data_IF_310219294739
#
_entry.id   IF_310219294739
#
_cell.length_a   1.000
_cell.length_b   1.000
_cell.length_c   1.000
_cell.angle_alpha   90.00
_cell.angle_beta   90.00
_cell.angle_gamma   90.00
#
_symmetry.space_group_name_H-M   'P 1'
#
loop_
_entity.id
_entity.type
_entity.pdbx_description
1 polymer ?
#
# COMPACT_ATOMS: atom_id res chain seq x y z
N UNK A 1 21.02 -52.81 -35.05
CA UNK A 1 19.73 -52.12 -35.38
C UNK A 1 19.51 -50.76 -34.37
N UNK A 2 20.09 -49.71 -34.79
CA UNK A 2 19.71 -48.48 -34.36
C UNK A 2 18.63 -47.97 -34.87
N UNK A 3 17.72 -47.69 -33.97
CA UNK A 3 16.18 -46.59 -33.81
C UNK A 3 15.92 -45.73 -32.35
N UNK A 4 17.13 -44.77 -32.55
CA UNK A 4 15.66 -43.38 -32.45
C UNK A 4 15.32 -43.21 -31.09
N UNK A 5 15.68 -42.39 -29.95
CA UNK A 5 15.30 -41.68 -29.15
C UNK A 5 15.03 -40.04 -29.23
N UNK A 6 13.93 -39.73 -30.08
CA UNK A 6 13.74 -38.77 -30.49
C UNK A 6 12.84 -37.92 -29.33
N UNK A 7 13.50 -37.20 -28.52
CA UNK A 7 13.31 -35.98 -28.18
C UNK A 7 11.80 -35.42 -27.47
N UNK A 8 11.29 -35.94 -26.45
CA UNK A 8 9.85 -36.06 -26.02
C UNK A 8 10.55 -34.60 -24.98
N UNK A 9 10.56 -33.47 -25.69
CA UNK A 9 10.97 -31.86 -25.02
C UNK A 9 10.59 -30.48 -25.94
N UNK A 10 9.04 -30.41 -26.12
CA UNK A 10 8.74 -29.94 -26.86
C UNK A 10 7.05 -28.94 -25.83
N UNK A 11 6.73 -30.49 -25.04
CA UNK A 11 4.86 -29.86 -24.56
C UNK A 11 4.67 -29.26 -23.37
N UNK A 12 6.13 -29.21 -22.42
CA UNK A 12 6.32 -28.76 -21.14
C UNK A 12 6.39 -26.71 -21.38
N UNK A 13 6.79 -26.72 -22.47
CA UNK A 13 7.05 -25.19 -22.18
C UNK A 13 5.99 -24.78 -22.76
N UNK A 14 5.19 -25.01 -23.47
CA UNK A 14 3.69 -24.34 -24.09
C UNK A 14 2.80 -24.39 -23.05
N UNK A 15 2.46 -25.50 -22.51
CA UNK A 15 1.65 -25.62 -21.30
C UNK A 15 2.00 -24.75 -19.69
N UNK A 16 2.96 -24.08 -19.77
CA UNK A 16 3.54 -23.16 -18.61
C UNK A 16 3.26 -21.71 -19.70
N UNK A 17 3.49 -21.62 -20.90
CA UNK A 17 3.39 -20.54 -21.51
C UNK A 17 1.97 -20.51 -20.93
N UNK A 18 0.77 -21.05 -21.56
CA UNK A 18 -0.56 -21.26 -21.45
C UNK A 18 -1.31 -20.81 -19.74
N UNK A 19 -0.11 -21.78 -18.91
CA UNK A 19 -0.47 -21.37 -17.41
C UNK A 19 -0.26 -19.80 -17.01
N UNK A 20 0.60 -19.66 -17.63
CA UNK A 20 1.18 -18.00 -17.15
C UNK A 20 0.10 -16.94 -17.38
N UNK A 21 -0.48 -16.87 -18.77
CA UNK A 21 -1.16 -16.54 -19.58
C UNK A 21 -2.27 -16.80 -19.06
N UNK A 22 -3.44 -17.59 -18.77
CA UNK A 22 -4.21 -17.87 -17.52
C UNK A 22 -4.36 -17.20 -16.34
N UNK A 23 -2.90 -17.48 -15.31
CA UNK A 23 -2.34 -16.82 -14.28
C UNK A 23 -2.84 -15.27 -14.13
N UNK A 24 -2.40 -14.79 -15.81
CA UNK A 24 -1.99 -12.95 -16.24
C UNK A 24 -3.49 -12.61 -16.17
N UNK A 25 -4.56 -13.75 -17.25
CA UNK A 25 -5.70 -13.13 -17.34
C UNK A 25 -6.67 -13.07 -16.47
N UNK A 26 -6.50 -14.25 -15.28
CA UNK A 26 -7.36 -14.38 -14.02
C UNK A 26 -7.45 -13.12 -13.15
N UNK A 27 -5.69 -12.61 -13.00
CA UNK A 27 -5.21 -11.85 -12.39
C UNK A 27 -5.82 -10.71 -12.71
N UNK A 28 -5.61 -10.48 -14.27
CA UNK A 28 -6.62 -9.12 -14.52
C UNK A 28 -8.21 -8.68 -14.26
N UNK A 29 -8.75 -9.84 -14.34
CA UNK A 29 -10.06 -9.92 -14.11
C UNK A 29 -10.50 -9.87 -12.77
N UNK A 30 -9.50 -9.87 -11.84
CA UNK A 30 -9.84 -9.82 -10.50
C UNK A 30 -9.32 -8.38 -9.99
N UNK A 31 -8.22 -7.65 -10.80
CA UNK A 31 -7.89 -6.28 -10.28
C UNK A 31 -9.19 -5.03 -11.08
N UNK A 32 -10.02 -5.65 -11.90
CA UNK A 32 -11.07 -4.72 -12.02
C UNK A 32 -12.73 -4.84 -11.37
N UNK A 33 -12.22 -5.00 -9.95
CA UNK A 33 -13.43 -5.17 -8.75
C UNK A 33 -12.90 -4.72 -7.39
N UNK A 34 -11.63 -3.80 -7.25
CA UNK A 34 -11.39 -3.17 -6.20
C UNK A 34 -10.44 -2.27 -6.48
N UNK A 35 -10.44 -1.28 -5.73
CA UNK A 35 -9.51 -0.39 -5.96
C UNK A 35 -8.18 -0.28 -5.34
N UNK A 36 -7.17 -0.55 -6.09
CA UNK A 36 -5.87 -1.02 -5.74
C UNK A 36 -5.51 -0.59 -4.86
N UNK A 37 -4.98 -1.41 -3.41
CA UNK A 37 -4.65 -1.25 -2.21
C UNK A 37 -2.97 -0.01 -2.62
N UNK A 38 -2.46 0.22 -3.46
CA UNK A 38 -1.85 0.88 -3.75
C UNK A 38 -2.12 2.38 -4.10
N UNK A 39 -3.60 2.75 -4.78
CA UNK A 39 -3.86 3.81 -4.53
C UNK A 39 -4.93 4.19 -3.02
N UNK A 40 -5.38 3.13 -2.49
CA UNK A 40 -5.50 3.70 -0.80
C UNK A 40 -4.88 4.20 -0.17
N UNK A 41 -3.09 3.12 -0.72
CA UNK A 41 -2.09 4.03 0.10
C UNK A 41 -1.63 5.46 -0.09
N UNK A 42 -1.91 5.71 -1.48
CA UNK A 42 -1.36 6.72 -2.09
C UNK A 42 -1.88 8.09 -0.99
N UNK A 43 -3.53 7.92 -1.48
CA UNK A 43 -4.30 9.19 -0.97
C UNK A 43 -4.27 8.91 0.79
N UNK A 44 -4.15 8.01 1.24
CA UNK A 44 -3.73 8.06 2.68
C UNK A 44 -2.82 9.11 3.25
N UNK A 45 -1.19 8.89 2.42
CA UNK A 45 -0.01 9.02 2.69
C UNK A 45 -0.33 10.87 2.68
N UNK A 46 -1.06 11.05 0.72
CA UNK A 46 -1.29 12.42 0.55
C UNK A 46 -1.90 13.13 1.52
N UNK A 47 -3.17 12.53 2.21
CA UNK A 47 -3.93 13.33 3.25
C UNK A 47 -2.78 13.43 4.50
N UNK A 48 -2.19 12.41 5.13
CA UNK A 48 -0.70 12.55 6.37
C UNK A 48 -0.16 13.60 5.86
N UNK A 49 0.19 13.90 4.67
CA UNK A 49 1.51 14.77 4.59
C UNK A 49 0.52 16.09 4.44
N UNK A 50 -0.41 16.35 3.80
CA UNK A 50 -1.54 17.81 4.08
C UNK A 50 -1.20 18.02 5.62
N UNK A 51 -1.89 17.19 6.18
CA UNK A 51 -2.34 17.44 7.71
C UNK A 51 -1.12 17.93 8.40
N UNK A 52 0.18 17.05 8.65
CA UNK A 52 1.53 17.30 9.22
C UNK A 52 2.15 18.71 8.23
N UNK A 53 1.62 19.09 7.03
CA UNK A 53 2.33 20.71 6.46
C UNK A 53 1.23 21.68 7.30
N UNK A 54 0.08 21.21 7.18
CA UNK A 54 -0.84 22.31 7.91
C UNK A 54 -0.26 22.28 9.55
N UNK A 55 -0.01 21.46 10.29
CA UNK A 55 0.13 21.77 11.65
C UNK A 55 1.94 22.45 11.86
N UNK A 56 2.84 21.76 10.66
CA UNK A 56 4.24 22.52 10.70
C UNK A 56 3.92 24.01 10.27
N UNK A 57 2.85 24.44 9.78
CA UNK A 57 2.92 26.02 8.89
C UNK A 57 2.05 26.73 9.73
N UNK A 58 1.25 26.36 10.78
CA UNK A 58 -0.06 26.99 10.91
C UNK A 58 0.01 26.72 12.94
N UNK A 59 0.26 25.25 13.47
CA UNK A 59 0.52 25.22 14.60
C UNK A 59 1.77 24.62 14.68
N UNK A 60 3.02 25.48 14.71
CA UNK A 60 4.32 24.72 14.61
C UNK A 60 4.65 24.38 16.30
N UNK A 61 3.67 24.88 17.12
CA UNK A 61 4.13 24.66 18.38
C UNK A 61 3.45 22.72 18.67
N UNK A 62 2.37 22.54 17.76
CA UNK A 62 2.04 20.97 17.84
C UNK A 62 3.62 20.03 17.26
N UNK A 63 4.32 20.53 16.27
CA UNK A 63 5.30 19.68 15.90
C UNK A 63 5.94 18.59 16.55
N UNK A 64 6.41 19.32 17.98
CA UNK A 64 6.57 18.17 19.18
C UNK A 64 6.32 17.17 19.55
N UNK A 65 4.85 17.20 19.30
CA UNK A 65 3.99 15.37 19.69
C UNK A 65 4.07 14.63 18.35
N UNK A 66 4.58 15.23 16.98
CA UNK A 66 4.81 14.39 15.88
C UNK A 66 6.07 13.64 16.07
N UNK A 67 7.20 14.46 16.76
CA UNK A 67 8.46 13.83 16.80
C UNK A 67 8.47 12.35 18.03
N UNK A 68 7.51 12.28 18.31
CA UNK A 68 7.01 11.13 19.45
C UNK A 68 6.06 10.31 19.60
N UNK A 69 5.61 10.35 17.96
CA UNK A 69 5.22 9.63 17.17
C UNK A 69 6.17 8.32 16.00
N UNK A 70 6.20 7.49 16.65
CA UNK A 70 7.21 6.42 16.01
C UNK A 70 6.69 5.95 14.37
N UNK A 71 6.80 6.89 13.28
CA UNK A 71 6.73 6.61 11.89
C UNK A 71 6.97 5.26 11.59
N UNK A 72 5.70 4.30 11.84
CA UNK A 72 5.49 2.86 11.24
C UNK A 72 5.85 2.47 9.85
N UNK A 73 7.19 2.51 9.35
CA UNK A 73 7.33 2.17 8.12
C UNK A 73 6.96 0.93 7.13
N UNK A 74 6.49 1.63 6.67
CA UNK A 74 5.21 0.38 6.21
C UNK A 74 6.46 -0.87 5.39
N UNK A 75 5.37 -2.48 5.68
CA UNK A 75 6.23 -3.33 5.39
C UNK A 75 5.40 -4.22 4.40
N UNK A 76 6.21 -4.22 2.29
CA UNK A 76 5.63 -4.82 1.40
C UNK A 76 4.81 -5.85 1.93
N UNK A 77 5.33 -6.68 2.94
CA UNK A 77 4.86 -7.97 3.04
C UNK A 77 3.37 -8.00 3.91
N UNK A 78 2.91 -7.28 4.27
CA UNK A 78 1.43 -6.91 4.69
C UNK A 78 1.20 -5.69 4.14
N UNK A 79 0.17 -5.29 3.38
CA UNK A 79 -0.29 -4.31 2.50
C UNK A 79 -1.57 -3.84 3.92
N UNK A 80 -2.26 -5.10 4.32
CA UNK A 80 -3.19 -4.40 5.28
C UNK A 80 -2.85 -3.82 6.14
N UNK A 81 -2.35 -3.95 6.92
CA UNK A 81 -1.46 -3.75 8.19
C UNK A 81 -0.91 -2.21 7.87
N UNK A 82 -0.36 -2.35 6.56
CA UNK A 82 0.22 -0.89 6.37
C UNK A 82 -0.87 0.15 5.97
N UNK A 83 -2.19 0.28 5.67
CA UNK A 83 -2.93 0.98 5.58
C UNK A 83 -3.67 1.18 6.79
N UNK A 84 -3.77 0.24 7.57
CA UNK A 84 -4.19 -0.02 8.89
C UNK A 84 -3.30 1.51 9.47
N UNK A 85 -2.02 1.03 9.75
CA UNK A 85 -1.26 2.03 10.69
C UNK A 85 -1.19 3.63 9.75
N UNK A 86 -1.16 3.75 8.74
CA UNK A 86 -1.74 4.92 8.01
C UNK A 86 -2.63 5.44 8.74
N UNK A 87 -3.65 4.75 8.37
CA UNK A 87 -5.24 5.42 9.27
C UNK A 87 -5.09 5.97 10.59
N UNK A 88 -4.82 5.14 11.44
CA UNK A 88 -4.37 5.07 13.29
C UNK A 88 -3.65 6.35 13.59
N UNK A 89 -2.19 6.40 12.51
CA UNK A 89 -1.65 7.88 12.32
C UNK A 89 -2.13 8.90 11.86
N UNK A 90 -3.12 8.81 10.55
CA UNK A 90 -3.56 10.35 10.39
C UNK A 90 -4.72 10.31 11.17
N UNK A 91 -5.53 9.53 11.84
CA UNK A 91 -6.61 10.01 13.29
C UNK A 91 -6.05 10.75 14.38
N UNK A 92 -5.15 10.19 14.57
CA UNK A 92 -4.52 10.49 15.83
C UNK A 92 -4.09 12.30 15.44
N UNK A 93 -3.24 12.31 14.03
CA UNK A 93 -2.44 13.70 13.72
C UNK A 93 -4.12 14.80 13.79
N UNK A 94 -5.14 14.53 13.40
CA UNK A 94 -6.64 15.00 13.11
C UNK A 94 -6.92 14.93 14.77
N UNK A 95 -7.02 14.05 15.90
CA UNK A 95 -6.54 14.77 17.29
C UNK A 95 -6.39 15.47 18.05
N UNK A 96 -4.99 15.10 17.83
CA UNK A 96 -3.96 16.37 18.17
C UNK A 96 -4.68 17.98 17.35
N UNK A 97 -5.10 18.19 16.39
CA UNK A 97 -4.93 19.15 15.42
C UNK A 97 -6.72 19.65 16.23
N UNK A 98 -7.29 18.39 16.07
CA UNK A 98 -9.01 19.11 16.75
C UNK A 98 -8.70 19.80 18.43
N UNK A 99 -8.07 18.74 18.87
CA UNK A 99 -8.26 19.03 20.43
C UNK A 99 -7.67 20.12 20.72
N UNK A 100 -5.83 20.58 19.81
CA UNK A 100 -5.84 22.10 19.94
C UNK A 100 -6.97 23.13 19.56
N UNK A 101 -7.50 23.09 18.56
CA UNK A 101 -8.46 24.28 18.03
C UNK A 101 -9.26 24.36 18.88
N UNK A 102 -10.12 23.23 19.56
CA UNK A 102 -11.33 23.21 20.75
C UNK A 102 -10.84 24.19 21.55
N UNK A 103 -9.10 23.91 22.36
CA UNK A 103 -8.95 24.31 23.78
C UNK A 103 -8.45 26.20 22.92
N UNK A 104 -8.40 26.26 21.86
CA UNK A 104 -7.79 27.91 21.55
C UNK A 104 -8.61 28.05 20.59
N UNK A 105 -10.08 28.13 20.30
CA UNK A 105 -10.95 28.29 20.22
C UNK A 105 -12.29 29.16 20.52
#
# INVERSE_FOLDING_TARGET
MENNQKKITGDNQEKAKIQKEIRSVYLRQELNKNEPFDELEKKLNAKILKITMTIKEQYPELIEYLNEMPITVPTEKNPEITIKNLNDYYDSLNAILTKYKLEHS
#
